data_IF_893539309844
#
_entry.id   IF_893539309844
#
_cell.length_a   1.000
_cell.length_b   1.000
_cell.length_c   1.000
_cell.angle_alpha   90.00
_cell.angle_beta   90.00
_cell.angle_gamma   90.00
#
_symmetry.space_group_name_H-M   'P 1'
#
loop_
_entity.id
_entity.type
_entity.pdbx_description
1 polymer ?
#
# COMPACT_ATOMS: atom_id res chain seq x y z
N UNK A 1 -17.76 3.86 -10.91
CA UNK A 1 -17.66 4.55 -9.62
C UNK A 1 -16.63 5.90 -9.28
N UNK A 2 -17.01 7.21 -9.21
CA UNK A 2 -16.42 8.91 -9.31
C UNK A 2 -16.74 8.84 -7.55
N UNK A 3 -17.17 8.24 -7.06
CA UNK A 3 -17.33 9.00 -5.47
C UNK A 3 -17.83 8.51 -4.50
N UNK A 4 -17.58 8.00 -3.64
CA UNK A 4 -18.38 7.22 -2.13
C UNK A 4 -18.52 8.09 -1.45
N UNK A 5 -19.69 7.98 -0.78
CA UNK A 5 -20.53 8.53 -0.11
C UNK A 5 -20.90 8.34 0.94
N UNK A 6 -21.02 9.52 1.99
CA UNK A 6 -21.27 9.04 3.72
C UNK A 6 -21.84 8.14 4.14
N UNK A 7 -21.13 7.54 4.87
CA UNK A 7 -22.11 6.09 5.60
C UNK A 7 -22.19 4.57 4.64
N UNK A 8 -21.32 4.67 3.37
CA UNK A 8 -21.33 3.49 2.77
C UNK A 8 -21.33 2.44 3.08
N UNK A 9 -20.05 2.33 4.31
CA UNK A 9 -19.59 1.09 4.76
C UNK A 9 -19.99 1.70 6.62
N UNK A 10 -20.80 2.02 6.66
CA UNK A 10 -21.06 2.09 7.80
C UNK A 10 -21.23 0.70 8.52
N UNK A 11 -20.63 0.43 10.15
CA UNK A 11 -21.14 -0.84 10.47
C UNK A 11 -20.90 -2.10 9.69
N UNK A 12 -20.23 -2.04 8.74
CA UNK A 12 -19.96 -3.60 7.85
C UNK A 12 -18.51 -4.28 8.46
N UNK A 13 -18.65 -5.14 9.59
CA UNK A 13 -18.08 -5.52 10.60
C UNK A 13 -17.79 -6.67 9.38
N UNK A 14 -18.07 -7.66 9.24
CA UNK A 14 -17.79 -8.94 8.15
C UNK A 14 -16.77 -8.29 6.99
N UNK A 15 -16.80 -7.30 6.34
CA UNK A 15 -16.32 -6.77 5.32
C UNK A 15 -14.62 -6.40 5.53
N UNK A 16 -13.81 -7.10 5.24
CA UNK A 16 -12.53 -7.99 5.28
C UNK A 16 -11.16 -6.54 4.82
N UNK A 17 -11.89 -6.36 3.22
CA UNK A 17 -10.99 -5.56 2.06
C UNK A 17 -12.07 -5.15 1.57
N UNK A 18 -11.33 -4.04 0.70
CA UNK A 18 -12.34 -3.20 -0.16
C UNK A 18 -11.27 -2.87 -1.61
N UNK A 19 -11.73 -2.87 -2.58
CA UNK A 19 -11.00 -2.31 -3.43
C UNK A 19 -11.63 -1.40 -4.66
N UNK A 20 -11.41 0.30 -4.41
CA UNK A 20 -11.69 1.15 -4.95
C UNK A 20 -10.91 0.89 -6.09
N UNK A 21 -11.87 1.93 -7.69
CA UNK A 21 -11.66 1.27 -8.92
C UNK A 21 -10.67 2.85 -9.12
N UNK A 22 -9.98 3.14 -10.01
CA UNK A 22 -8.83 4.16 -10.80
C UNK A 22 -10.10 5.42 -11.11
N UNK A 23 -10.78 5.27 -11.28
CA UNK A 23 -12.00 6.27 -11.18
C UNK A 23 -12.65 7.05 -10.08
N UNK A 24 -12.34 6.45 -8.87
CA UNK A 24 -12.55 7.27 -7.84
C UNK A 24 -11.79 8.38 -7.98
N UNK A 25 -12.45 9.91 -7.56
CA UNK A 25 -12.33 11.21 -7.08
C UNK A 25 -12.47 11.46 -5.95
N UNK A 26 -13.61 10.95 -5.15
CA UNK A 26 -14.06 11.84 -4.04
C UNK A 26 -14.27 10.73 -2.84
N UNK A 27 -14.08 11.41 -1.96
CA UNK A 27 -14.65 10.64 -0.28
C UNK A 27 -15.07 11.12 0.42
N UNK A 28 -16.36 11.06 0.57
CA UNK A 28 -16.92 11.81 1.69
C UNK A 28 -16.75 11.22 2.75
N UNK A 29 -16.66 12.44 4.38
CA UNK A 29 -16.29 12.41 5.43
C UNK A 29 -17.19 11.05 6.06
N UNK A 30 -16.50 10.24 6.98
CA UNK A 30 -17.19 9.38 7.91
C UNK A 30 -17.64 8.23 6.84
N UNK A 31 -16.82 7.97 5.25
CA UNK A 31 -17.00 6.92 4.44
C UNK A 31 -17.29 5.77 5.16
N UNK A 32 -16.46 5.23 6.45
CA UNK A 32 -15.91 3.87 7.03
C UNK A 32 -16.11 4.26 8.88
N UNK A 33 -17.40 4.75 9.02
CA UNK A 33 -17.87 5.22 10.49
C UNK A 33 -17.99 4.09 11.29
N UNK A 34 -17.48 3.52 11.89
CA UNK A 34 -18.05 1.88 12.51
C UNK A 34 -17.02 0.64 11.92
N UNK A 35 -16.66 0.95 11.37
CA UNK A 35 -15.66 -0.13 10.20
C UNK A 35 -14.25 -0.07 10.43
N UNK A 36 -13.80 -1.46 10.67
CA UNK A 36 -12.21 -1.31 10.81
C UNK A 36 -11.96 -2.55 9.57
N UNK A 37 -11.81 -2.59 8.50
CA UNK A 37 -11.07 -3.52 7.21
C UNK A 37 -9.69 -3.60 7.89
N UNK A 38 -9.48 -4.69 7.54
CA UNK A 38 -7.88 -5.33 7.30
C UNK A 38 -7.31 -4.77 6.19
N UNK A 39 -7.53 -4.61 4.99
CA UNK A 39 -6.68 -3.72 4.20
C UNK A 39 -8.11 -2.54 3.20
N UNK A 40 -7.53 -1.70 2.41
CA UNK A 40 -8.45 -0.77 1.26
C UNK A 40 -7.08 -0.62 0.41
N UNK A 41 -7.78 -1.27 -0.97
CA UNK A 41 -6.70 -0.79 -2.21
C UNK A 41 -7.44 0.05 -2.54
N UNK A 42 -6.23 1.25 -3.29
CA UNK A 42 -6.73 2.35 -3.96
C UNK A 42 -6.16 2.04 -5.63
N UNK A 43 -7.01 1.93 -6.59
CA UNK A 43 -6.64 1.77 -8.12
C UNK A 43 -5.97 2.58 -8.87
N UNK A 44 -6.15 4.08 -8.34
CA UNK A 44 -5.94 5.49 -9.28
C UNK A 44 -4.84 5.62 -8.73
N UNK A 45 -4.06 6.42 -9.78
CA UNK A 45 -2.77 7.00 -9.72
C UNK A 45 -2.74 8.07 -9.23
N UNK A 46 -3.97 8.52 -9.12
CA UNK A 46 -4.62 10.03 -8.49
C UNK A 46 -5.35 9.88 -6.94
N UNK A 47 -4.85 10.31 -6.27
CA UNK A 47 -5.40 10.17 -4.68
C UNK A 47 -6.77 10.52 -4.66
N UNK A 48 -7.78 10.15 -4.26
CA UNK A 48 -9.22 10.90 -3.81
C UNK A 48 -9.24 11.75 -3.11
N UNK A 49 -9.78 12.98 -3.27
CA UNK A 49 -10.01 14.08 -2.74
C UNK A 49 -10.84 13.72 -1.59
N UNK A 50 -11.21 14.34 -0.01
CA UNK A 50 -11.72 14.42 1.08
C UNK A 50 -12.12 15.53 1.76
N UNK A 51 -12.84 15.49 2.64
CA UNK A 51 -12.64 16.54 3.86
C UNK A 51 -11.99 16.07 4.95
N UNK A 52 -11.49 17.24 5.48
CA UNK A 52 -10.04 17.06 6.58
C UNK A 52 -10.82 17.49 7.47
N UNK A 53 -11.71 17.07 8.32
CA UNK A 53 -12.30 17.40 9.48
C UNK A 53 -12.73 16.29 10.86
N UNK A 54 -12.79 16.89 11.52
CA UNK A 54 -13.23 15.03 12.83
C UNK A 54 -14.09 14.44 11.87
N UNK A 55 -14.85 14.33 10.91
CA UNK A 55 -16.01 13.10 10.08
C UNK A 55 -14.70 12.99 8.91
N UNK A 56 -13.29 13.19 8.91
CA UNK A 56 -12.75 12.42 7.74
C UNK A 56 -13.41 11.30 7.71
N UNK A 57 -12.69 11.02 6.07
CA UNK A 57 -13.22 9.44 5.19
C UNK A 57 -13.05 8.19 6.49
N UNK A 58 -11.86 8.34 6.40
CA UNK A 58 -11.24 7.23 7.36
C UNK A 58 -10.99 7.45 8.99
N UNK A 59 -11.53 8.31 9.94
CA UNK A 59 -11.71 8.44 11.06
C UNK A 59 -11.05 7.38 11.95
N UNK A 60 -10.09 6.82 12.83
CA UNK A 60 -9.95 5.91 13.77
C UNK A 60 -9.38 4.77 12.67
N UNK A 61 -9.38 4.88 11.89
CA UNK A 61 -8.63 3.62 11.07
C UNK A 61 -6.97 3.21 10.89
N UNK A 62 -6.21 4.41 11.05
CA UNK A 62 -5.05 5.14 10.69
C UNK A 62 -3.78 3.79 11.31
N UNK A 63 -4.40 3.40 12.11
CA UNK A 63 -3.08 2.64 13.18
C UNK A 63 -3.79 1.63 12.94
N UNK A 64 -5.25 0.75 12.21
CA UNK A 64 -5.42 -0.54 12.13
C UNK A 64 -5.34 -1.14 10.77
N UNK A 65 -5.83 -0.34 9.58
CA UNK A 65 -6.13 -0.81 8.26
C UNK A 65 -4.36 -0.42 7.53
N UNK A 66 -4.56 -1.39 6.47
CA UNK A 66 -3.34 -1.18 5.93
C UNK A 66 -4.33 -0.31 4.16
N UNK A 67 -3.59 0.45 3.52
CA UNK A 67 -3.89 1.22 2.41
C UNK A 67 -2.61 0.75 1.43
N UNK A 68 -3.62 0.00 0.36
CA UNK A 68 -2.12 0.00 -0.75
C UNK A 68 -2.84 0.69 -2.04
N UNK A 69 -1.53 1.18 -2.92
CA UNK A 69 -1.78 2.16 -3.19
C UNK A 69 -0.69 1.83 -4.85
N UNK A 70 -1.49 2.31 -5.52
CA UNK A 70 -0.14 1.79 -7.21
C UNK A 70 1.22 2.17 -6.86
N UNK A 71 2.18 1.82 -7.56
CA UNK A 71 3.86 2.05 -6.95
C UNK A 71 4.14 3.22 -7.84
N UNK A 72 3.80 3.64 -8.64
CA UNK A 72 3.90 5.03 -9.27
C UNK A 72 2.96 6.23 -8.89
N UNK A 73 2.47 5.89 -7.62
CA UNK A 73 1.77 7.15 -7.27
C UNK A 73 1.85 7.54 -5.88
N UNK A 74 2.84 6.37 -5.31
CA UNK A 74 2.93 6.67 -3.75
C UNK A 74 2.85 7.94 -3.14
N UNK A 75 3.77 8.45 -3.87
CA UNK A 75 4.61 9.65 -3.54
C UNK A 75 3.48 10.96 -3.67
N UNK A 76 2.30 10.85 -4.31
CA UNK A 76 1.08 11.59 -4.80
C UNK A 76 0.33 11.52 -3.00
N UNK A 77 -0.05 10.39 -2.89
CA UNK A 77 -1.10 9.22 -1.99
C UNK A 77 0.30 10.22 -0.45
N UNK A 78 0.93 9.42 -0.54
CA UNK A 78 2.02 9.90 0.68
C UNK A 78 1.82 11.97 1.18
N UNK A 79 1.69 12.36 -0.09
CA UNK A 79 1.46 13.95 0.25
C UNK A 79 0.10 14.35 0.39
N UNK A 80 -0.88 13.46 0.10
CA UNK A 80 -2.72 13.84 0.19
C UNK A 80 -3.00 14.22 1.53
N UNK A 81 -3.50 14.90 1.55
CA UNK A 81 -4.10 15.11 3.11
C UNK A 81 -5.05 14.20 3.35
N UNK A 82 -5.83 13.32 2.66
CA UNK A 82 -6.57 12.54 2.68
C UNK A 82 -5.65 11.04 3.57
N UNK A 83 -4.41 10.41 2.87
CA UNK A 83 -4.04 9.54 2.92
C UNK A 83 -2.70 9.54 3.55
N UNK A 84 -1.81 10.80 4.22
CA UNK A 84 -0.97 10.92 4.73
C UNK A 84 -0.77 10.85 5.94
N UNK A 85 -1.92 10.19 7.11
CA UNK A 85 -1.71 10.09 8.32
C UNK A 85 -1.55 8.48 8.43
N UNK A 86 -1.87 7.70 7.13
CA UNK A 86 -1.61 6.10 6.67
C UNK A 86 0.04 6.39 6.67
N UNK A 87 0.59 7.01 6.41
CA UNK A 87 1.96 6.78 5.82
C UNK A 87 2.76 7.45 7.15
N UNK A 88 2.15 8.11 7.73
CA UNK A 88 2.71 8.66 9.73
C UNK A 88 2.33 7.19 10.02
N UNK A 89 1.62 6.52 9.72
CA UNK A 89 1.43 5.32 10.93
C UNK A 89 2.24 3.91 10.53
N UNK A 90 3.18 3.78 9.49
CA UNK A 90 3.47 3.26 8.56
C UNK A 90 2.52 2.57 7.88
N UNK A 91 1.59 2.24 7.59
CA UNK A 91 0.31 1.81 6.66
C UNK A 91 -0.30 2.17 5.64
N UNK A 92 0.65 3.23 4.82
CA UNK A 92 0.43 3.36 3.36
C UNK A 92 1.36 2.12 2.49
N UNK A 93 1.00 1.27 1.39
CA UNK A 93 1.77 0.36 1.27
C UNK A 93 1.60 0.48 -0.20
N UNK A 94 3.05 -0.35 -0.77
CA UNK A 94 2.42 -0.14 -2.40
C UNK A 94 2.36 -1.62 -3.19
N UNK A 95 1.10 -1.74 -4.36
CA UNK A 95 1.26 -2.75 -5.23
C UNK A 95 1.87 -2.51 -6.27
N UNK A 96 2.02 -4.05 -7.12
CA UNK A 96 2.56 -3.05 -8.83
C UNK A 96 0.89 -3.71 -9.27
N UNK A 97 1.14 -3.14 -10.10
CA UNK A 97 -0.70 -3.42 -11.09
C UNK A 97 -0.12 -4.91 -11.97
N UNK A 98 1.17 -5.37 -12.45
CA UNK A 98 1.49 -6.29 -13.09
C UNK A 98 0.78 -7.70 -12.24
N UNK A 99 0.01 -7.41 -10.91
CA UNK A 99 -0.35 -8.62 -9.69
C UNK A 99 0.64 -9.32 -9.19
N UNK A 100 1.71 -8.79 -9.26
CA UNK A 100 2.79 -9.31 -8.20
C UNK A 100 2.66 -8.47 -6.71
N UNK A 101 2.62 -8.45 -5.74
CA UNK A 101 2.76 -7.41 -4.70
C UNK A 101 4.45 -8.05 -4.32
N UNK A 102 4.87 -6.86 -4.84
CA UNK A 102 5.85 -6.10 -3.94
C UNK A 102 5.65 -5.28 -2.92
N UNK A 103 5.26 -5.84 -1.75
CA UNK A 103 5.76 -4.77 -0.67
C UNK A 103 6.86 -4.01 -0.37
N UNK A 104 6.95 -2.95 -1.19
CA UNK A 104 8.26 -2.30 -0.53
C UNK A 104 8.16 -1.75 1.03
N UNK A 105 8.29 -2.68 1.67
CA UNK A 105 8.75 -2.12 3.36
C UNK A 105 10.17 -1.42 2.79
N UNK A 106 10.35 -0.49 3.22
CA UNK A 106 11.59 0.20 3.22
C UNK A 106 12.78 -0.67 3.88
N UNK A 107 11.92 -1.30 4.70
CA UNK A 107 13.20 -2.48 5.59
C UNK A 107 13.39 -3.55 5.25
N UNK A 108 13.00 -4.03 3.75
CA UNK A 108 13.42 -5.42 2.82
C UNK A 108 14.10 -4.99 2.72
N UNK A 109 15.83 -5.37 2.98
CA UNK A 109 17.19 -5.28 2.60
C UNK A 109 17.96 -6.53 2.01
N UNK A 110 18.56 -6.67 1.13
CA UNK A 110 18.74 -7.51 0.76
C UNK A 110 20.29 -7.76 2.12
N UNK A 111 19.97 -9.25 2.18
CA UNK A 111 20.92 -10.18 3.59
C UNK A 111 22.04 -10.76 2.86
N UNK A 112 21.72 -11.46 1.54
CA UNK A 112 23.16 -12.29 1.34
C UNK A 112 22.72 -12.38 -0.23
N UNK A 113 23.69 -12.75 -0.61
CA UNK A 113 23.85 -12.67 -2.26
C UNK A 113 23.99 -13.90 -2.90
N UNK A 114 23.91 -14.37 -4.05
CA UNK A 114 23.92 -15.77 -4.52
C UNK A 114 24.30 -15.40 -5.83
N UNK A 115 25.20 -16.16 -6.74
CA UNK A 115 25.09 -16.71 -7.74
C UNK A 115 24.01 -17.72 -8.55
N UNK A 116 24.66 -17.98 -9.98
CA UNK A 116 23.70 -18.87 -10.40
C UNK A 116 23.66 -19.93 -10.17
N UNK A 117 24.85 -20.73 -9.37
CA UNK A 117 25.12 -21.61 -8.78
C UNK A 117 25.17 -22.14 -7.33
N UNK A 118 24.61 -21.08 -6.99
CA UNK A 118 24.25 -21.19 -5.53
C UNK A 118 25.07 -20.90 -4.60
N UNK A 119 26.23 -20.40 -4.93
CA UNK A 119 27.89 -20.21 -4.21
C UNK A 119 27.27 -18.55 -3.69
N UNK A 120 27.50 -17.94 -2.13
CA UNK A 120 27.17 -17.43 -1.81
C UNK A 120 28.45 -16.13 -2.57
N UNK A 121 28.01 -15.05 -2.14
CA UNK A 121 28.72 -13.97 -2.47
C UNK A 121 28.90 -12.62 -1.26
N UNK A 122 29.93 -12.13 -0.84
CA UNK A 122 30.18 -11.15 -0.34
C UNK A 122 29.67 -9.84 -0.96
N UNK A 123 28.95 -9.43 -2.10
CA UNK A 123 28.80 -8.58 -2.81
C UNK A 123 27.92 -8.94 -3.99
N UNK A 124 26.97 -8.46 -4.71
CA UNK A 124 26.47 -8.22 -5.90
C UNK A 124 27.87 -8.13 -7.20
N UNK A 125 27.84 -8.89 -7.93
CA UNK A 125 28.42 -8.92 -9.23
C UNK A 125 27.83 -8.68 -10.10
N UNK A 126 28.56 -8.59 -11.21
CA UNK A 126 28.13 -8.10 -13.08
C UNK A 126 26.97 -9.03 -13.55
N UNK A 127 26.31 -8.98 -14.14
CA UNK A 127 25.15 -9.76 -14.43
C UNK A 127 23.89 -10.33 -13.18
N UNK A 128 23.45 -11.87 -13.33
CA UNK A 128 22.35 -11.89 -12.80
C UNK A 128 22.72 -12.82 -11.20
N UNK A 129 22.11 -11.86 -10.11
CA UNK A 129 22.46 -12.18 -8.84
C UNK A 129 21.03 -13.21 -7.95
N UNK A 130 21.27 -13.69 -7.38
CA UNK A 130 20.20 -14.00 -6.82
C UNK A 130 20.27 -13.59 -4.74
N UNK A 131 19.22 -13.01 -4.71
CA UNK A 131 19.31 -12.12 -3.45
C UNK A 131 18.47 -12.49 -2.48
N UNK A 132 18.88 -13.35 -0.85
CA UNK A 132 17.78 -13.41 -0.46
C UNK A 132 17.78 -12.17 0.82
N UNK A 133 16.60 -11.63 1.25
CA UNK A 133 15.81 -10.77 1.53
C UNK A 133 15.74 -11.11 3.12
N UNK A 134 15.99 -9.59 3.58
CA UNK A 134 15.27 -9.46 5.34
C UNK A 134 13.85 -10.30 5.83
N UNK A 135 12.98 -10.34 4.75
CA UNK A 135 11.66 -10.91 5.13
C UNK A 135 11.70 -12.37 4.63
N UNK A 136 13.04 -13.11 4.06
CA UNK A 136 13.05 -14.55 3.90
C UNK A 136 12.67 -14.67 2.80
N UNK A 137 12.16 -14.04 1.62
CA UNK A 137 12.06 -13.78 0.27
C UNK A 137 13.21 -13.81 -0.77
N UNK A 138 13.37 -14.56 -1.71
CA UNK A 138 14.49 -14.75 -3.01
C UNK A 138 14.11 -13.81 -4.41
N UNK A 139 15.23 -13.46 -4.53
CA UNK A 139 14.48 -12.04 -5.76
C UNK A 139 15.80 -12.71 -6.89
N UNK A 140 15.64 -12.30 -7.79
CA UNK A 140 16.77 -12.24 -9.15
C UNK A 140 16.89 -10.66 -8.94
N UNK A 141 17.93 -10.53 -9.18
CA UNK A 141 18.25 -8.96 -10.00
C UNK A 141 19.52 -8.73 -10.62
N UNK A 142 19.58 -8.44 -11.54
CA UNK A 142 20.47 -8.31 -12.79
C UNK A 142 21.17 -6.40 -12.26
N UNK A 143 22.50 -6.86 -12.48
CA UNK A 143 23.65 -5.52 -12.02
C UNK A 143 24.56 -5.36 -13.14
#
# INVERSE_FOLDING_TARGET
LTAVKKFVFQYCSSLKTVTFPSTLTTLSKSTCFGWSPDSLYFLGTQPATGERTKDEPFYGLYTKTKVYVPESAFDDYKQSPVFKKFFEEDNLLTFNATGINTVKDSRIVPVMWFDLTGRQLSAPQKGINIVKMSDGSTRKIMK
#
